data_IF_497071768526
#
_entry.id   IF_497071768526
#
_cell.length_a   1.000
_cell.length_b   1.000
_cell.length_c   1.000
_cell.angle_alpha   90.00
_cell.angle_beta   90.00
_cell.angle_gamma   90.00
#
_symmetry.space_group_name_H-M   'P 1'
#
loop_
_entity.id
_entity.type
_entity.pdbx_description
1 polymer ?
#
# COMPACT_ATOMS: atom_id res chain seq x y z
N UNK A 1 -33.27 -23.16 -1.91
CA UNK A 1 -32.99 -23.04 -0.59
C UNK A 1 -32.51 -21.41 -1.15
N UNK A 2 -32.53 -20.32 -0.24
CA UNK A 2 -31.72 -19.08 -0.11
C UNK A 2 -31.59 -18.78 1.25
N UNK A 3 -30.88 -17.71 1.89
CA UNK A 3 -30.82 -17.27 2.73
C UNK A 3 -31.29 -15.51 2.49
N UNK A 4 -32.31 -14.93 3.28
CA UNK A 4 -32.63 -13.80 3.08
C UNK A 4 -32.41 -12.85 4.20
N UNK A 5 -31.27 -12.14 4.32
CA UNK A 5 -30.60 -10.23 5.49
C UNK A 5 -31.72 -9.63 5.39
N UNK A 6 -32.23 -8.79 6.70
CA UNK A 6 -33.15 -7.77 6.49
C UNK A 6 -31.98 -6.81 7.35
N UNK A 7 -31.37 -5.94 7.04
CA UNK A 7 -30.88 -4.43 7.65
C UNK A 7 -31.52 -3.47 8.15
N UNK A 8 -31.69 -3.40 9.30
CA UNK A 8 -32.55 -2.37 10.10
C UNK A 8 -31.82 -1.20 10.73
N UNK A 9 -31.62 -0.06 9.72
CA UNK A 9 -30.51 1.30 10.45
C UNK A 9 -31.53 2.31 10.76
N UNK A 10 -31.03 3.18 12.17
CA UNK A 10 -32.43 4.01 12.73
C UNK A 10 -31.42 5.48 11.45
N UNK A 11 -32.74 6.10 10.97
CA UNK A 11 -32.54 7.17 10.50
C UNK A 11 -31.81 8.44 11.24
N UNK A 12 -30.94 8.66 10.78
CA UNK A 12 -30.41 10.01 11.61
C UNK A 12 -30.75 11.10 10.79
N UNK A 13 -31.88 11.90 11.95
CA UNK A 13 -31.86 13.22 11.26
C UNK A 13 -30.74 14.39 11.37
N UNK A 14 -29.31 14.04 11.51
CA UNK A 14 -28.32 14.97 10.62
C UNK A 14 -28.39 14.99 9.68
N UNK A 15 -28.32 16.48 9.23
CA UNK A 15 -28.25 16.64 7.72
C UNK A 15 -26.03 16.17 7.89
N UNK A 16 -26.56 15.04 6.44
CA UNK A 16 -25.41 14.41 5.96
C UNK A 16 -24.13 16.27 5.48
N UNK A 17 -23.44 16.88 6.47
CA UNK A 17 -22.69 17.42 5.84
C UNK A 17 -21.55 16.71 5.02
N UNK A 18 -22.09 17.07 3.30
CA UNK A 18 -21.34 16.47 2.44
C UNK A 18 -19.73 17.83 2.59
N UNK A 19 -19.21 17.47 3.63
CA UNK A 19 -17.84 17.89 3.06
C UNK A 19 -17.47 17.64 1.74
N UNK A 20 -17.61 19.33 0.60
CA UNK A 20 -16.91 19.17 -0.15
C UNK A 20 -15.20 18.55 -0.16
N UNK A 21 -14.71 17.77 -0.02
CA UNK A 21 -13.67 17.72 -0.55
C UNK A 21 -13.41 18.10 -1.83
N UNK A 22 -12.40 19.19 -1.67
CA UNK A 22 -12.17 19.40 -2.96
C UNK A 22 -11.07 18.70 -3.82
N UNK A 23 -11.40 18.48 -4.86
CA UNK A 23 -11.15 17.40 -5.98
C UNK A 23 -9.48 17.35 -6.08
N UNK A 24 -9.34 17.38 -5.10
CA UNK A 24 -7.07 16.96 -5.25
C UNK A 24 -7.25 16.32 -6.38
N UNK A 25 -6.70 16.71 -7.58
CA UNK A 25 -6.15 15.84 -8.30
C UNK A 25 -5.15 15.01 -8.11
N UNK A 26 -5.07 13.69 -8.48
CA UNK A 26 -3.99 12.67 -8.28
C UNK A 26 -2.60 12.98 -8.78
N UNK A 27 -1.74 12.70 -7.71
CA UNK A 27 -0.58 13.03 -8.48
C UNK A 27 -0.02 11.90 -9.26
N UNK A 28 1.00 12.49 -10.25
CA UNK A 28 1.99 11.68 -11.16
C UNK A 28 3.02 11.78 -11.01
N UNK A 29 3.86 10.13 -11.54
CA UNK A 29 5.04 9.93 -11.40
C UNK A 29 6.02 8.93 -12.63
N UNK A 30 7.17 8.80 -12.62
CA UNK A 30 7.46 8.14 -13.81
C UNK A 30 8.23 6.79 -12.97
N UNK A 31 8.30 6.63 -11.50
CA UNK A 31 9.34 6.32 -10.55
C UNK A 31 8.38 4.43 -10.97
N UNK A 32 9.83 3.85 -10.27
CA UNK A 32 9.89 2.24 -10.98
C UNK A 32 9.30 1.95 -9.25
N UNK A 33 7.83 1.31 -8.94
CA UNK A 33 7.40 0.82 -8.04
C UNK A 33 6.98 -0.93 -7.47
N UNK A 34 7.68 -1.70 -6.83
CA UNK A 34 7.91 -2.82 -6.33
C UNK A 34 6.33 -2.90 -5.86
N UNK A 35 5.29 -3.30 -5.98
CA UNK A 35 3.64 -3.29 -5.48
C UNK A 35 3.90 -5.26 -5.19
N UNK A 36 3.53 -5.64 -3.60
CA UNK A 36 3.37 -6.94 -3.01
C UNK A 36 2.39 -6.69 -2.31
N UNK A 37 1.93 -8.14 -2.54
CA UNK A 37 0.48 -8.37 -1.87
C UNK A 37 0.10 -9.59 -2.36
N UNK A 38 -0.33 -10.45 -1.43
CA UNK A 38 -0.87 -12.06 -1.59
C UNK A 38 -1.90 -11.86 -2.58
N UNK A 39 -2.89 -11.19 -2.48
CA UNK A 39 -4.00 -11.17 -3.13
C UNK A 39 -4.21 -10.10 -4.54
N UNK A 40 -4.44 -11.38 -5.69
CA UNK A 40 -4.46 -11.12 -6.80
C UNK A 40 -5.49 -10.14 -7.37
N UNK A 41 -6.23 -9.94 -6.61
CA UNK A 41 -7.21 -8.67 -7.17
C UNK A 41 -6.63 -7.58 -6.85
N UNK A 42 -5.94 -7.45 -5.39
CA UNK A 42 -5.36 -5.88 -4.87
C UNK A 42 -4.81 -5.38 -5.82
N UNK A 43 -3.41 -6.59 -6.03
CA UNK A 43 -2.17 -6.36 -6.84
C UNK A 43 -3.09 -5.57 -8.85
N UNK A 44 -3.72 -6.51 -9.09
CA UNK A 44 -4.42 -5.71 -10.68
C UNK A 44 -4.97 -4.95 -9.88
N UNK A 45 -5.71 -4.18 -9.39
CA UNK A 45 -6.37 -3.10 -9.03
C UNK A 45 -5.28 -1.41 -8.57
N UNK A 46 -4.15 -2.19 -8.12
CA UNK A 46 -3.43 -0.96 -7.46
C UNK A 46 -2.52 -0.93 -8.42
N UNK A 47 -1.78 -2.11 -9.35
CA UNK A 47 -0.83 -1.86 -10.65
C UNK A 47 -2.16 -1.27 -11.19
N UNK A 48 -3.14 -1.36 -11.88
CA UNK A 48 -3.89 0.12 -12.43
C UNK A 48 -4.15 1.13 -12.50
N UNK A 49 -3.90 1.23 -10.28
CA UNK A 49 -4.16 2.46 -10.30
C UNK A 49 -2.62 3.20 -10.86
N UNK A 50 -1.50 2.53 -10.07
CA UNK A 50 -0.41 2.89 -10.34
C UNK A 50 0.07 3.35 -11.65
N UNK A 51 -0.16 2.98 -12.78
CA UNK A 51 0.05 2.73 -14.04
C UNK A 51 -0.65 3.73 -15.12
N UNK A 52 -1.98 3.96 -14.55
CA UNK A 52 -2.64 5.31 -15.01
C UNK A 52 -1.84 6.41 -14.08
N UNK A 53 -1.33 6.71 -12.78
CA UNK A 53 -0.44 7.56 -12.65
C UNK A 53 1.15 8.03 -13.41
N UNK A 54 1.22 6.99 -14.13
CA UNK A 54 2.20 6.94 -14.91
C UNK A 54 3.89 6.30 -14.65
N UNK A 55 3.56 5.63 -13.17
CA UNK A 55 4.43 4.59 -12.64
C UNK A 55 4.84 3.28 -13.50
N UNK A 56 5.90 2.58 -13.25
CA UNK A 56 6.05 1.78 -13.83
C UNK A 56 6.08 0.72 -12.58
N UNK A 57 5.29 -0.29 -12.65
CA UNK A 57 5.09 -1.14 -11.62
C UNK A 57 5.69 -2.80 -12.12
N UNK A 58 6.27 -3.32 -10.93
CA UNK A 58 6.85 -4.60 -10.38
C UNK A 58 5.79 -5.18 -9.71
N UNK A 59 5.75 -6.61 -9.63
CA UNK A 59 4.96 -7.33 -8.88
C UNK A 59 5.08 -8.53 -8.12
N UNK A 60 4.89 -8.82 -7.23
CA UNK A 60 5.59 -9.81 -6.48
C UNK A 60 4.19 -10.55 -5.39
N UNK A 61 3.74 -11.87 -5.64
CA UNK A 61 3.17 -12.15 -4.77
C UNK A 61 3.19 -12.88 -3.38
N UNK A 62 4.36 -12.56 -2.93
CA UNK A 62 5.25 -13.09 -1.82
C UNK A 62 6.02 -12.21 -1.23
N UNK A 63 6.23 -12.00 -0.14
CA UNK A 63 7.27 -11.70 0.32
C UNK A 63 8.89 -12.38 -0.24
N UNK A 64 8.58 -13.50 0.21
CA UNK A 64 10.44 -14.10 -1.08
C UNK A 64 10.10 -13.79 -2.64
N UNK A 65 9.24 -13.51 -3.16
CA UNK A 65 9.20 -13.27 -4.42
C UNK A 65 9.69 -11.96 -4.60
N UNK A 66 9.38 -11.14 -3.70
CA UNK A 66 9.28 -9.31 -3.43
C UNK A 66 11.01 -9.13 -2.89
N UNK A 67 11.67 -9.86 -2.23
CA UNK A 67 13.03 -10.20 -1.85
C UNK A 67 13.85 -10.56 -3.28
N UNK A 68 13.28 -11.88 -4.03
CA UNK A 68 14.18 -11.67 -5.44
C UNK A 68 14.38 -10.82 -6.19
N UNK A 69 12.88 -10.29 -6.49
CA UNK A 69 12.63 -8.71 -7.45
C UNK A 69 13.56 -8.22 -7.13
N UNK A 70 13.39 -7.37 -6.14
CA UNK A 70 14.24 -6.46 -5.34
C UNK A 70 15.88 -6.72 -5.51
N UNK A 71 16.06 -7.47 -5.16
CA UNK A 71 17.56 -8.08 -5.37
C UNK A 71 18.49 -8.00 -7.29
N UNK A 72 17.48 -8.64 -7.66
CA UNK A 72 17.59 -8.11 -9.21
C UNK A 72 17.40 -6.77 -9.86
N UNK A 73 16.58 -5.48 -9.59
CA UNK A 73 15.92 -4.71 -9.86
C UNK A 73 16.43 -3.29 -9.01
N UNK A 74 17.39 -3.74 -8.06
CA UNK A 74 17.65 -2.85 -6.92
C UNK A 74 18.04 -1.65 -7.18
N UNK A 75 18.49 -1.45 -8.27
CA UNK A 75 18.79 0.17 -9.16
C UNK A 75 17.95 0.75 -10.01
N UNK A 76 16.59 -0.18 -9.97
CA UNK A 76 15.60 0.34 -11.31
C UNK A 76 14.68 0.96 -9.93
N UNK A 77 14.11 -0.04 -8.95
CA UNK A 77 13.23 0.28 -8.06
C UNK A 77 13.21 1.46 -6.86
N UNK A 78 12.70 2.42 -7.06
CA UNK A 78 12.61 3.75 -6.56
C UNK A 78 11.72 2.92 -5.11
N UNK A 79 10.62 2.63 -5.01
CA UNK A 79 9.93 2.29 -3.84
C UNK A 79 9.10 1.12 -4.14
N UNK A 80 9.00 0.56 -2.65
CA UNK A 80 8.38 -0.77 -2.47
C UNK A 80 6.63 -0.27 -1.70
N UNK A 81 5.71 -1.01 -1.99
CA UNK A 81 4.60 -1.59 -1.00
C UNK A 81 4.23 -2.14 -0.90
N UNK A 82 4.45 -2.66 0.34
CA UNK A 82 4.39 -4.07 1.12
C UNK A 82 2.89 -3.85 1.66
N UNK A 83 2.30 -5.45 1.49
CA UNK A 83 1.50 -5.68 2.59
C UNK A 83 1.76 -6.34 3.97
N UNK A 84 1.16 -5.80 4.69
CA UNK A 84 1.72 -6.49 6.15
C UNK A 84 1.20 -7.84 6.70
N UNK A 85 0.26 -8.35 6.13
CA UNK A 85 -0.35 -9.73 6.64
C UNK A 85 -0.54 -10.47 4.96
N UNK A 86 0.22 -10.99 4.52
CA UNK A 86 0.87 -12.30 4.32
C UNK A 86 1.46 -13.97 4.31
N UNK A 87 0.42 -14.66 3.73
CA UNK A 87 0.93 -16.20 4.10
C UNK A 87 2.36 -16.48 4.32
N UNK A 88 3.09 -17.16 5.04
CA UNK A 88 4.29 -17.39 4.85
C UNK A 88 5.14 -16.27 5.54
N UNK A 89 6.03 -15.72 4.15
CA UNK A 89 7.01 -14.25 5.03
C UNK A 89 6.03 -13.23 5.31
N UNK A 90 5.84 -13.02 6.19
CA UNK A 90 4.67 -11.76 6.40
C UNK A 90 5.39 -10.21 5.87
N UNK A 91 4.72 -9.23 6.10
CA UNK A 91 5.76 -7.97 5.62
C UNK A 91 6.34 -7.67 6.60
N UNK A 92 6.26 -7.72 7.89
CA UNK A 92 7.32 -7.33 8.92
C UNK A 92 8.64 -8.02 8.70
N UNK A 93 9.09 -9.41 8.60
CA UNK A 93 9.90 -10.01 7.89
C UNK A 93 10.76 -9.56 6.69
N UNK A 94 9.98 -9.55 5.82
CA UNK A 94 10.14 -8.98 4.44
C UNK A 94 10.41 -7.60 4.43
N UNK A 95 10.28 -6.55 5.23
CA UNK A 95 10.57 -5.24 5.87
C UNK A 95 11.58 -5.19 6.25
N UNK A 96 11.94 -6.00 7.38
CA UNK A 96 13.75 -6.29 8.10
C UNK A 96 14.43 -6.83 7.02
N UNK A 97 14.08 -7.48 6.02
CA UNK A 97 15.28 -8.80 4.91
C UNK A 97 15.85 -7.15 3.85
N UNK A 98 14.55 -5.98 3.75
CA UNK A 98 14.50 -5.60 2.09
C UNK A 98 15.52 -4.73 3.44
N UNK A 99 15.28 -4.06 4.20
CA UNK A 99 16.65 -3.12 5.31
C UNK A 99 17.57 -3.62 5.51
N UNK A 100 18.04 -4.92 5.88
CA UNK A 100 19.33 -5.47 5.76
C UNK A 100 19.81 -5.74 4.71
N UNK A 101 19.51 -5.64 3.20
CA UNK A 101 19.79 -5.53 1.63
C UNK A 101 20.08 -4.30 1.51
N UNK A 102 19.35 -3.58 1.97
CA UNK A 102 19.06 -1.99 1.60
C UNK A 102 18.94 -1.15 2.35
N UNK A 103 19.62 -0.56 3.68
CA UNK A 103 19.07 0.42 4.35
C UNK A 103 18.52 1.82 3.70
N UNK A 104 19.01 2.22 2.48
CA UNK A 104 17.94 2.98 2.14
C UNK A 104 16.97 2.95 1.40
N UNK A 105 16.48 1.82 1.12
CA UNK A 105 15.28 1.98 0.46
C UNK A 105 14.16 2.02 0.94
N UNK A 106 13.31 2.81 0.29
CA UNK A 106 11.85 3.39 0.65
C UNK A 106 10.83 2.43 0.37
N UNK A 107 10.06 2.76 1.91
CA UNK A 107 9.06 1.23 1.85
C UNK A 107 8.00 1.90 2.14
N UNK A 108 6.78 1.90 1.42
CA UNK A 108 5.07 2.15 2.14
C UNK A 108 4.54 0.57 2.71
N UNK A 109 4.29 0.87 3.98
CA UNK A 109 3.58 -0.34 4.36
C UNK A 109 1.59 -0.01 3.91
N UNK A 110 1.38 -1.15 3.49
CA UNK A 110 -0.21 -1.58 3.40
C UNK A 110 -1.12 -2.27 4.49
N UNK A 111 -2.22 -2.09 5.02
CA UNK A 111 -2.89 -2.73 5.61
C UNK A 111 -4.05 -3.17 5.91
N UNK A 112 -5.40 -3.87 5.84
CA UNK A 112 -6.16 -3.72 6.02
C UNK A 112 -7.13 -3.18 7.42
N UNK A 113 -5.52 -2.98 8.12
CA UNK A 113 -5.86 -3.16 9.95
C UNK A 113 -5.40 -2.29 10.17
N UNK A 114 -6.43 -1.23 11.28
CA UNK A 114 -5.85 0.30 11.90
C UNK A 114 -4.47 -0.05 12.35
N UNK A 115 -3.50 1.04 12.62
CA UNK A 115 -2.30 1.44 13.01
C UNK A 115 -2.06 0.41 14.35
N UNK A 116 -1.98 -0.85 14.53
CA UNK A 116 -1.95 -1.65 15.33
C UNK A 116 -0.56 -1.75 15.98
N UNK A 117 -0.32 -2.17 17.13
CA UNK A 117 1.27 -2.59 17.74
C UNK A 117 2.23 -2.67 16.67
N UNK A 118 2.46 -3.63 15.90
CA UNK A 118 2.64 -3.73 14.72
C UNK A 118 3.15 -3.24 13.68
N UNK A 119 2.13 -2.42 13.02
CA UNK A 119 2.74 -0.91 11.95
C UNK A 119 3.65 -0.32 12.66
N UNK A 120 2.96 0.62 14.27
CA UNK A 120 3.99 1.24 14.88
C UNK A 120 5.23 0.96 15.18
N UNK A 121 5.40 -0.41 15.45
CA UNK A 121 6.50 -0.70 15.62
C UNK A 121 7.48 -0.72 14.46
N UNK A 122 7.28 -1.17 12.96
CA UNK A 122 7.62 -0.86 11.76
C UNK A 122 7.75 0.63 11.33
N UNK A 123 6.92 0.95 11.59
CA UNK A 123 6.91 3.13 11.06
C UNK A 123 8.65 3.41 12.34
N UNK A 124 8.22 2.94 13.64
CA UNK A 124 9.79 3.06 14.27
C UNK A 124 11.37 2.66 13.51
N UNK A 125 11.38 1.46 13.22
CA UNK A 125 12.41 1.02 12.38
C UNK A 125 12.22 1.44 11.45
N UNK A 126 12.00 2.56 11.04
CA UNK A 126 12.26 3.48 9.93
C UNK A 126 11.31 3.20 8.43
N UNK A 127 10.50 2.71 8.27
CA UNK A 127 9.21 2.68 7.41
C UNK A 127 8.64 4.14 7.33
N UNK A 128 8.85 4.43 5.80
CA UNK A 128 8.65 5.69 5.24
C UNK A 128 7.16 6.57 5.55
N UNK A 129 6.29 5.57 5.42
CA UNK A 129 4.43 6.33 5.46
C UNK A 129 3.69 4.36 5.63
N UNK A 130 2.64 4.92 6.01
CA UNK A 130 1.76 3.41 6.54
C UNK A 130 0.24 3.89 5.48
N UNK A 131 -0.49 3.34 4.86
CA UNK A 131 -1.64 2.79 3.81
C UNK A 131 -2.61 2.04 4.91
N UNK A 132 -3.97 2.61 5.03
CA UNK A 132 -4.72 1.90 5.65
C UNK A 132 -5.34 1.70 4.36
N UNK A 133 -6.13 0.29 4.53
CA UNK A 133 -6.36 -0.49 3.23
C UNK A 133 -7.86 0.11 3.65
N UNK A 134 -9.41 0.12 3.04
CA UNK A 134 -8.92 0.37 1.51
C UNK A 134 -8.87 1.90 1.21
N UNK A 135 -7.53 2.39 0.24
CA UNK A 135 -7.15 3.59 0.03
C UNK A 135 -7.72 3.95 -0.98
N UNK A 136 -8.05 5.26 -1.27
CA UNK A 136 -8.22 5.87 -2.57
C UNK A 136 -7.03 6.45 -3.38
N UNK A 137 -7.09 6.61 -4.77
CA UNK A 137 -6.34 7.10 -5.65
C UNK A 137 -5.29 8.26 -5.35
N UNK A 138 -5.75 9.40 -4.67
CA UNK A 138 -4.97 10.50 -4.40
C UNK A 138 -4.85 10.64 -3.16
N UNK A 139 -4.72 9.93 -2.04
CA UNK A 139 -4.37 9.05 -1.15
C UNK A 139 -3.31 8.41 -1.25
N UNK A 140 -3.02 7.12 -1.95
CA UNK A 140 -2.25 6.51 -2.61
C UNK A 140 -0.79 7.59 -3.34
N UNK A 141 -1.58 8.07 -4.09
CA UNK A 141 -0.45 9.43 -4.90
C UNK A 141 0.36 9.98 -4.06
N UNK A 142 -0.48 11.05 -3.02
CA UNK A 142 0.34 11.67 -2.35
C UNK A 142 1.52 11.39 -1.90
N UNK A 143 0.83 9.63 -1.04
CA UNK A 143 2.09 8.65 0.47
C UNK A 143 3.30 8.52 -0.85
N UNK A 144 3.17 8.10 -1.98
CA UNK A 144 3.73 7.66 -3.06
C UNK A 144 4.75 9.37 -2.83
N UNK A 145 4.61 10.40 -3.17
CA UNK A 145 5.06 12.04 -3.59
C UNK A 145 5.84 12.09 -2.38
N UNK A 146 5.54 11.73 -1.21
CA UNK A 146 5.85 12.02 0.41
C UNK A 146 6.75 11.17 0.46
N UNK A 147 7.17 10.15 0.02
CA UNK A 147 8.46 8.97 0.46
C UNK A 147 9.03 9.23 -0.58
N UNK A 148 8.86 9.70 -1.58
CA UNK A 148 9.85 9.48 -3.00
C UNK A 148 10.19 10.79 -3.03
N UNK A 149 9.94 11.89 -2.07
CA UNK A 149 10.60 13.26 -1.91
C UNK A 149 11.36 13.13 -0.84
N UNK A 150 11.60 12.57 0.22
CA UNK A 150 12.38 12.36 1.13
C UNK A 150 13.43 11.81 1.19
#
# INVERSE_FOLDING_TARGET
>A
KGTTFNLYFPASGKAVERREKASEEPLRGCEAILLVDDESIIIDVTRDILESLGYRVFVAASGSEALRIYEADREIIDLVILDMIMPGMGGEETFDRLKANDPGVKIILSSGYSLNGQASKILQKGCRAFLQKPFGIVELSKRIREVLAS
#
